data_IF_173107057384
#
_entry.id   IF_173107057384
#
_cell.length_a   1.000
_cell.length_b   1.000
_cell.length_c   1.000
_cell.angle_alpha   90.00
_cell.angle_beta   90.00
_cell.angle_gamma   90.00
#
_symmetry.space_group_name_H-M   'P 1'
#
loop_
_entity.id
_entity.type
_entity.pdbx_description
1 polymer ?
#
# COMPACT_ATOMS: atom_id res chain seq x y z
N UNK A 1 -8.74 20.96 8.01
CA UNK A 1 -8.16 20.13 7.29
C UNK A 1 -9.07 18.99 6.66
N UNK A 2 -10.43 18.50 7.59
CA UNK A 2 -11.57 17.66 6.74
C UNK A 2 -11.89 18.24 5.34
N UNK A 3 -11.98 19.27 5.07
CA UNK A 3 -12.43 20.11 3.92
C UNK A 3 -11.66 19.51 2.71
N UNK A 4 -10.73 20.05 2.43
CA UNK A 4 -9.38 19.38 1.61
C UNK A 4 -9.14 18.24 1.26
N UNK A 5 -9.18 17.21 2.33
CA UNK A 5 -9.71 15.98 2.18
C UNK A 5 -10.86 15.15 1.52
N UNK A 6 -12.14 15.81 1.31
CA UNK A 6 -13.60 15.78 1.12
C UNK A 6 -12.94 16.34 -0.01
N UNK A 7 -12.59 17.21 -1.00
CA UNK A 7 -12.29 17.81 -2.22
C UNK A 7 -11.75 17.15 -3.31
N UNK A 8 -10.73 16.67 -2.23
CA UNK A 8 -10.00 15.51 -3.30
C UNK A 8 -10.58 14.19 -3.68
N UNK A 9 -11.62 13.67 -2.80
CA UNK A 9 -12.11 12.28 -2.72
C UNK A 9 -13.29 12.92 -4.26
N UNK A 10 -13.78 14.19 -4.22
CA UNK A 10 -14.78 14.50 -4.80
C UNK A 10 -14.14 14.92 -6.20
N UNK A 11 -12.95 15.15 -6.39
CA UNK A 11 -12.04 15.35 -7.55
C UNK A 11 -11.95 14.01 -8.17
N UNK A 12 -11.25 12.83 -7.51
CA UNK A 12 -11.18 11.50 -7.96
C UNK A 12 -12.40 10.56 -8.61
N UNK A 13 -13.57 11.19 -7.89
CA UNK A 13 -14.90 10.39 -8.22
C UNK A 13 -15.36 11.28 -9.34
N UNK A 14 -15.36 12.45 -9.88
CA UNK A 14 -15.79 12.85 -11.18
C UNK A 14 -14.74 12.63 -12.30
N UNK A 15 -13.32 12.55 -11.38
CA UNK A 15 -12.32 12.18 -12.92
C UNK A 15 -12.61 9.87 -13.36
N UNK A 16 -13.04 9.83 -12.35
CA UNK A 16 -13.70 8.11 -12.75
C UNK A 16 -14.99 8.04 -13.61
N UNK A 17 -15.93 9.27 -13.15
CA UNK A 17 -17.09 9.14 -14.69
C UNK A 17 -17.29 9.61 -15.59
N UNK A 18 -15.65 10.38 -16.23
CA UNK A 18 -15.20 10.49 -17.77
C UNK A 18 -15.29 8.94 -18.43
N UNK A 19 -15.67 8.80 -18.28
CA UNK A 19 -15.29 7.10 -19.42
C UNK A 19 -16.84 6.81 -20.03
N UNK A 20 -16.46 8.02 -21.21
CA UNK A 20 -17.41 8.48 -21.96
C UNK A 20 -17.63 6.68 -22.58
N UNK A 21 -18.99 6.44 -22.36
CA UNK A 21 -19.89 5.61 -23.38
C UNK A 21 -19.82 6.09 -24.38
N UNK A 22 -19.08 4.91 -25.19
CA UNK A 22 -19.29 4.78 -26.63
C UNK A 22 -21.15 4.99 -27.63
N UNK A 23 -21.23 5.98 -28.14
CA UNK A 23 -22.72 5.64 -28.32
C UNK A 23 -22.62 4.43 -29.42
N UNK A 24 -23.43 3.70 -29.23
CA UNK A 24 -23.66 2.76 -30.24
C UNK A 24 -24.13 3.58 -31.54
N UNK A 25 -24.01 2.99 -32.63
CA UNK A 25 -24.65 4.01 -33.67
C UNK A 25 -26.21 4.00 -33.33
N UNK A 26 -26.57 5.07 -33.63
CA UNK A 26 -28.21 5.06 -34.08
C UNK A 26 -28.82 4.36 -35.14
N UNK A 27 -30.05 4.16 -34.84
CA UNK A 27 -30.65 2.77 -35.75
C UNK A 27 -31.02 3.86 -37.44
N UNK A 28 -30.55 2.64 -38.27
CA UNK A 28 -30.82 3.17 -39.86
C UNK A 28 -31.93 4.18 -39.58
N UNK A 29 -32.16 5.50 -40.34
CA UNK A 29 -33.00 5.45 -41.09
C UNK A 29 -34.23 5.21 -42.15
N UNK A 30 -35.39 5.30 -41.66
CA UNK A 30 -36.48 4.68 -42.36
C UNK A 30 -36.09 4.81 -44.52
N UNK A 31 -36.36 3.33 -44.84
CA UNK A 31 -36.16 3.17 -46.17
C UNK A 31 -37.31 3.85 -46.79
N UNK A 32 -36.94 4.49 -47.64
CA UNK A 32 -37.58 5.54 -48.70
C UNK A 32 -38.66 4.98 -49.20
N UNK A 33 -39.48 5.17 -49.62
CA UNK A 33 -40.54 4.70 -50.61
C UNK A 33 -40.56 3.97 -52.07
N UNK A 34 -40.42 2.98 -52.29
CA UNK A 34 -40.77 1.80 -53.33
C UNK A 34 -40.81 2.95 -54.78
N UNK A 35 -39.79 2.96 -55.43
CA UNK A 35 -39.41 3.40 -56.76
C UNK A 35 -40.90 2.32 -57.42
N UNK A 36 -41.54 3.03 -58.69
CA UNK A 36 -42.54 2.39 -59.48
C UNK A 36 -41.96 1.32 -59.99
N UNK A 37 -42.43 -0.31 -59.55
CA UNK A 37 -41.87 -1.46 -60.08
C UNK A 37 -41.87 -1.39 -61.79
N UNK A 38 -40.49 -1.72 -62.08
CA UNK A 38 -40.12 -2.08 -63.18
C UNK A 38 -40.09 -3.74 -63.33
N UNK A 39 -39.94 -4.02 -64.56
CA UNK A 39 -40.08 -5.20 -64.57
C UNK A 39 -38.84 -5.80 -64.15
N UNK A 40 -39.28 -7.07 -63.59
CA UNK A 40 -38.28 -8.06 -62.58
C UNK A 40 -37.22 -8.20 -63.30
N UNK A 41 -35.88 -7.90 -63.16
CA UNK A 41 -34.47 -8.17 -63.92
C UNK A 41 -34.08 -9.81 -62.84
N UNK A 42 -33.20 -9.89 -63.76
CA UNK A 42 -32.81 -11.66 -62.82
C UNK A 42 -32.11 -10.84 -61.79
N UNK A 43 -32.14 -11.75 -60.68
CA UNK A 43 -31.52 -11.77 -59.50
C UNK A 43 -29.73 -11.50 -59.74
N UNK A 44 -28.74 -10.80 -59.06
CA UNK A 44 -27.76 -10.48 -59.21
C UNK A 44 -27.39 -11.37 -58.08
N UNK A 45 -25.86 -11.99 -58.48
CA UNK A 45 -25.37 -12.93 -57.29
C UNK A 45 -24.88 -12.55 -56.56
N UNK A 46 -24.99 -13.05 -55.07
CA UNK A 46 -25.18 -12.33 -53.63
C UNK A 46 -23.26 -11.85 -53.74
N UNK A 47 -23.54 -10.52 -53.28
CA UNK A 47 -21.94 -9.98 -53.61
C UNK A 47 -21.01 -10.84 -52.30
N UNK A 48 -20.10 -10.76 -52.66
CA UNK A 48 -18.59 -11.69 -51.83
C UNK A 48 -18.88 -11.16 -50.25
N UNK A 49 -18.92 -12.55 -49.37
CA UNK A 49 -18.55 -12.20 -48.04
C UNK A 49 -17.64 -10.98 -47.59
N UNK A 50 -18.45 -9.81 -46.76
CA UNK A 50 -17.48 -8.75 -45.92
C UNK A 50 -16.30 -9.58 -45.39
N UNK A 51 -15.13 -8.42 -45.42
CA UNK A 51 -14.05 -8.84 -44.41
C UNK A 51 -14.18 -9.31 -43.21
N UNK A 52 -13.06 -10.38 -42.66
CA UNK A 52 -13.54 -10.82 -41.22
C UNK A 52 -13.10 -9.13 -40.82
N UNK A 53 -14.02 -9.07 -39.53
CA UNK A 53 -13.59 -7.95 -38.35
C UNK A 53 -12.83 -8.07 -37.77
N UNK A 54 -11.61 -6.49 -37.61
CA UNK A 54 -10.71 -7.02 -36.76
C UNK A 54 -10.49 -7.82 -35.28
N UNK A 55 -9.08 -8.74 -35.21
CA UNK A 55 -8.72 -8.88 -34.21
C UNK A 55 -9.06 -7.77 -33.19
N UNK A 56 -10.02 -8.16 -31.71
CA UNK A 56 -9.68 -7.87 -30.72
C UNK A 56 -8.76 -7.61 -30.20
N UNK A 57 -8.69 -6.20 -29.00
CA UNK A 57 -7.64 -5.98 -28.78
C UNK A 57 -6.91 -6.95 -27.39
N UNK A 58 -5.44 -7.54 -27.41
CA UNK A 58 -5.06 -8.64 -26.42
C UNK A 58 -5.59 -7.85 -25.23
N UNK A 59 -5.79 -8.60 -24.35
CA UNK A 59 -6.71 -9.14 -22.88
C UNK A 59 -4.88 -8.33 -21.90
N UNK A 60 -5.58 -7.57 -20.98
CA UNK A 60 -4.49 -7.03 -20.35
C UNK A 60 -4.13 -8.29 -19.21
N UNK A 61 -2.61 -7.98 -19.59
CA UNK A 61 -1.61 -9.26 -19.26
C UNK A 61 -1.57 -9.56 -17.51
N UNK A 62 -1.52 -10.48 -16.92
CA UNK A 62 -1.79 -10.75 -15.64
C UNK A 62 0.10 -9.56 -14.69
N UNK A 63 0.75 -9.57 -15.74
CA UNK A 63 2.19 -8.84 -15.40
C UNK A 63 1.59 -6.89 -15.17
N UNK A 64 0.34 -6.64 -16.22
CA UNK A 64 -0.19 -5.54 -15.96
C UNK A 64 -0.87 -5.25 -14.52
N UNK A 65 -1.83 -6.44 -14.69
CA UNK A 65 -2.92 -6.22 -13.81
C UNK A 65 -2.01 -6.58 -12.13
N UNK A 66 -1.06 -7.12 -12.09
CA UNK A 66 0.09 -7.03 -10.78
C UNK A 66 0.89 -5.83 -10.46
N UNK A 67 0.99 -4.71 -11.34
CA UNK A 67 1.88 -3.83 -11.97
C UNK A 67 0.66 -2.74 -11.06
N UNK A 68 -0.62 -2.81 -11.55
CA UNK A 68 -1.42 -1.68 -11.28
C UNK A 68 -2.05 -2.09 -10.14
N UNK A 69 -2.18 -3.39 -9.51
CA UNK A 69 -2.50 -3.56 -8.07
C UNK A 69 -1.57 -3.48 -6.96
N UNK A 70 -0.29 -3.11 -7.31
CA UNK A 70 0.83 -2.78 -6.64
C UNK A 70 1.14 -0.88 -6.59
N UNK A 71 0.53 -0.43 -7.61
CA UNK A 71 0.54 1.07 -7.90
C UNK A 71 -1.30 1.57 -6.68
N UNK A 72 -1.74 0.90 -6.80
CA UNK A 72 -2.80 1.00 -5.94
C UNK A 72 -2.30 1.12 -4.85
N UNK A 73 -2.14 -0.08 -4.38
CA UNK A 73 -1.87 -0.33 -2.61
C UNK A 73 -1.14 0.71 -2.32
N UNK A 74 0.25 1.41 -2.79
CA UNK A 74 1.10 2.30 -2.66
C UNK A 74 0.63 3.57 -2.80
N UNK A 75 -0.24 4.16 -3.41
CA UNK A 75 -1.53 4.99 -3.44
C UNK A 75 -2.48 5.42 -2.72
N UNK A 76 -2.87 4.09 -1.79
CA UNK A 76 -3.30 3.67 -1.07
C UNK A 76 -3.13 4.39 0.39
N UNK A 77 -1.55 3.91 0.67
CA UNK A 77 -0.56 4.37 1.91
C UNK A 77 -0.59 5.67 2.02
N UNK A 78 -0.33 6.36 0.60
CA UNK A 78 -0.23 7.83 0.61
C UNK A 78 -1.19 8.77 1.54
N UNK A 79 -2.40 8.27 0.74
CA UNK A 79 -4.01 8.82 1.21
C UNK A 79 -4.10 8.39 2.59
N UNK A 80 -4.01 7.39 3.27
CA UNK A 80 -4.22 7.11 4.30
C UNK A 80 -3.88 7.06 5.52
N UNK A 81 -2.22 7.31 5.46
CA UNK A 81 -1.47 7.60 6.62
C UNK A 81 -1.04 8.84 6.86
N UNK A 82 -0.84 9.76 7.89
CA UNK A 82 -0.72 10.78 8.19
C UNK A 82 1.03 10.90 8.01
N UNK A 83 1.90 9.83 8.30
CA UNK A 83 3.04 9.66 8.37
C UNK A 83 3.68 8.75 7.28
N UNK A 84 4.06 8.84 6.14
CA UNK A 84 4.64 7.93 4.87
C UNK A 84 5.75 8.49 4.28
N UNK A 85 6.76 7.62 4.45
CA UNK A 85 8.01 7.67 3.90
C UNK A 85 8.45 6.62 3.18
N UNK A 86 9.49 6.55 2.29
CA UNK A 86 9.71 5.56 1.60
C UNK A 86 11.43 5.50 1.33
N UNK A 87 12.30 4.35 1.61
CA UNK A 87 13.21 3.82 1.79
C UNK A 87 13.56 3.02 0.63
N UNK A 88 14.26 2.99 -0.20
CA UNK A 88 14.56 2.32 -1.38
C UNK A 88 13.22 1.41 -1.75
N UNK A 89 12.58 0.26 -1.63
CA UNK A 89 11.34 -0.02 -2.12
C UNK A 89 10.80 -0.71 -0.85
N UNK A 90 11.06 0.17 0.52
CA UNK A 90 10.10 0.04 1.37
C UNK A 90 9.57 0.95 1.96
N UNK A 91 8.34 0.80 2.46
CA UNK A 91 7.40 2.14 2.63
C UNK A 91 7.33 1.83 4.47
N UNK A 92 7.63 2.65 5.06
CA UNK A 92 6.86 3.15 6.34
C UNK A 92 5.84 4.49 6.97
N UNK A 93 4.39 3.70 7.33
CA UNK A 93 3.39 4.46 7.65
C UNK A 93 3.18 4.20 8.73
N UNK A 94 2.46 5.44 9.09
CA UNK A 94 1.68 5.71 10.93
C UNK A 94 0.55 6.80 10.45
N UNK A 95 -0.19 6.46 11.29
CA UNK A 95 -1.11 7.51 11.31
C UNK A 95 -0.72 8.42 12.88
N UNK A 96 0.31 8.47 13.54
CA UNK A 96 0.66 8.63 14.35
C UNK A 96 0.00 8.43 15.52
N UNK A 97 -0.48 7.18 15.61
CA UNK A 97 -1.32 6.87 17.03
C UNK A 97 0.16 5.94 17.83
N UNK A 98 -0.37 6.16 19.01
CA UNK A 98 0.75 5.21 19.81
C UNK A 98 -0.36 4.39 20.76
N UNK A 99 0.29 3.31 21.19
CA UNK A 99 -0.03 1.81 22.13
C UNK A 99 0.82 1.38 22.37
N UNK A 100 0.52 0.20 23.10
CA UNK A 100 1.63 -0.69 23.90
C UNK A 100 1.79 -1.84 22.40
N UNK A 101 3.15 -2.78 23.01
CA UNK A 101 3.65 -3.31 22.09
C UNK A 101 2.86 -4.14 21.17
N UNK A 102 1.89 -4.51 22.05
CA UNK A 102 0.79 -5.84 21.58
C UNK A 102 -0.07 -5.18 20.84
N UNK A 103 -0.39 -3.99 20.84
CA UNK A 103 -1.36 -3.30 19.90
C UNK A 103 -0.72 -2.62 18.96
N UNK A 104 0.75 -2.73 18.78
CA UNK A 104 1.19 -1.85 17.75
C UNK A 104 1.00 -3.41 16.39
N UNK A 105 1.68 -4.27 17.30
CA UNK A 105 1.88 -5.32 16.35
C UNK A 105 0.27 -5.95 15.62
N UNK A 106 -0.87 -5.98 16.67
CA UNK A 106 -2.00 -6.23 16.24
C UNK A 106 -2.60 -5.27 14.77
N UNK A 107 -2.17 -3.81 14.97
CA UNK A 107 -2.48 -2.78 14.38
C UNK A 107 -1.97 -3.02 12.85
N UNK A 108 -0.74 -3.15 12.79
CA UNK A 108 -0.45 -3.19 11.54
C UNK A 108 -0.63 -4.48 10.88
N UNK A 109 -0.76 -5.90 12.05
CA UNK A 109 -1.34 -7.06 11.06
C UNK A 109 -2.32 -6.73 10.78
N UNK A 110 -3.23 -6.37 10.80
CA UNK A 110 -4.96 -6.41 10.66
C UNK A 110 -5.15 -5.17 9.15
N UNK A 111 -3.58 -4.85 9.46
CA UNK A 111 -3.88 -4.01 7.78
C UNK A 111 -2.82 -4.75 6.72
N UNK A 112 -2.41 -5.92 7.16
CA UNK A 112 -1.47 -6.90 5.68
C UNK A 112 -0.13 -6.11 6.11
N UNK A 113 0.17 -5.34 7.01
CA UNK A 113 1.41 -4.71 7.72
C UNK A 113 2.23 -5.07 8.24
N UNK A 114 3.63 -5.31 8.40
CA UNK A 114 4.32 -5.44 9.65
C UNK A 114 4.90 -4.03 10.48
N UNK A 115 4.98 -4.76 11.87
CA UNK A 115 5.69 -3.45 12.64
C UNK A 115 6.92 -3.12 11.91
N UNK A 116 7.48 -1.43 11.99
CA UNK A 116 8.90 -1.63 11.38
C UNK A 116 9.94 -2.13 11.70
N UNK A 117 10.72 -2.72 10.86
CA UNK A 117 11.98 -2.77 11.21
C UNK A 117 12.71 -2.29 10.47
N UNK A 118 13.80 -1.39 10.49
CA UNK A 118 15.35 -0.93 9.69
C UNK A 118 16.18 -1.81 9.42
N UNK A 119 16.53 -1.86 8.65
CA UNK A 119 17.69 -2.77 8.10
C UNK A 119 18.83 -2.12 7.97
N UNK A 120 18.58 -0.88 7.71
CA UNK A 120 20.35 0.21 7.63
C UNK A 120 19.94 1.13 8.20
N UNK A 121 21.08 2.01 8.55
CA UNK A 121 20.92 3.64 8.66
C UNK A 121 19.78 4.91 8.46
N UNK A 122 19.52 4.69 7.19
CA UNK A 122 18.98 5.37 6.79
C UNK A 122 17.38 5.42 7.08
N UNK A 123 17.04 3.72 6.75
CA UNK A 123 15.56 3.37 7.26
C UNK A 123 15.33 3.67 8.75
N UNK A 124 16.58 3.62 9.80
CA UNK A 124 16.46 4.08 10.99
C UNK A 124 16.35 5.39 11.26
N UNK A 125 17.14 6.11 10.24
CA UNK A 125 16.99 7.56 10.50
C UNK A 125 15.61 8.38 10.05
N UNK A 126 15.06 7.83 9.24
CA UNK A 126 13.61 8.05 8.61
C UNK A 126 12.51 7.60 9.40
N UNK A 127 12.36 6.88 10.50
CA UNK A 127 11.32 6.58 11.63
C UNK A 127 11.48 7.84 12.55
N UNK A 128 12.29 8.52 12.84
CA UNK A 128 12.78 9.56 13.75
C UNK A 128 11.63 10.28 13.40
N UNK A 129 11.54 10.46 11.86
CA UNK A 129 10.59 11.85 11.54
C UNK A 129 9.38 11.61 11.72
N UNK A 130 8.48 10.22 12.40
CA UNK A 130 7.21 10.55 12.91
C UNK A 130 7.09 11.12 14.49
N UNK A 131 8.10 11.75 14.96
CA UNK A 131 7.99 12.37 16.10
C UNK A 131 7.47 13.78 15.93
N UNK A 132 6.51 13.99 16.81
CA UNK A 132 6.49 15.52 17.40
C UNK A 132 7.67 16.22 18.52
N UNK A 133 6.54 17.11 19.02
CA UNK A 133 7.76 17.77 20.48
C UNK A 133 7.48 16.92 21.39
N UNK A 134 5.85 16.07 21.54
CA UNK A 134 5.73 15.51 22.78
C UNK A 134 6.10 13.77 22.80
N UNK A 135 6.67 13.09 23.28
CA UNK A 135 6.73 11.68 23.60
C UNK A 135 7.53 10.82 22.38
N UNK A 136 9.23 11.12 22.54
CA UNK A 136 9.95 10.37 21.01
C UNK A 136 10.85 9.03 20.88
N UNK A 137 9.69 8.02 21.41
CA UNK A 137 9.74 6.67 20.97
C UNK A 137 8.99 6.24 19.84
N UNK A 138 9.03 5.24 19.49
CA UNK A 138 7.96 4.29 19.19
C UNK A 138 8.58 2.67 18.65
N UNK A 139 7.50 1.48 18.91
CA UNK A 139 7.85 0.87 18.88
C UNK A 139 8.35 0.35 17.40
N UNK A 140 9.73 -0.80 17.21
CA UNK A 140 10.05 -1.76 16.49
C UNK A 140 10.10 -2.73 16.92
N UNK A 141 10.01 -3.68 15.21
CA UNK A 141 9.84 -5.24 15.43
C UNK A 141 10.79 -6.18 15.51
N UNK A 142 11.95 -5.88 17.25
CA UNK A 142 12.45 -6.53 17.56
C UNK A 142 11.85 -6.99 19.09
N UNK A 143 12.20 -8.28 19.01
CA UNK A 143 12.08 -9.07 20.19
C UNK A 143 13.03 -10.24 20.75
N UNK A 144 13.09 -10.16 22.25
CA UNK A 144 13.73 -10.95 22.99
C UNK A 144 12.93 -12.89 22.58
N UNK A 145 13.81 -13.67 21.62
CA UNK A 145 13.38 -15.13 22.14
C UNK A 145 13.67 -15.67 22.82
N UNK A 146 12.69 -16.10 23.47
CA UNK A 146 13.13 -16.88 25.12
C UNK A 146 14.11 -17.75 25.09
N UNK A 147 15.01 -18.42 23.83
CA UNK A 147 15.20 -19.23 23.45
C UNK A 147 17.22 -18.81 24.25
N UNK A 148 17.57 -17.72 23.81
CA UNK A 148 18.73 -17.78 23.60
C UNK A 148 19.74 -16.34 24.16
N UNK A 149 18.39 -15.34 24.84
CA UNK A 149 18.60 -14.14 25.17
C UNK A 149 19.35 -12.98 24.37
N UNK A 150 19.56 -13.26 23.33
CA UNK A 150 19.99 -12.75 21.77
C UNK A 150 18.81 -11.92 20.99
N UNK A 151 18.84 -10.53 20.90
CA UNK A 151 18.44 -9.71 20.36
C UNK A 151 18.79 -9.82 18.76
N UNK A 152 19.18 -10.15 18.48
CA UNK A 152 19.85 -10.73 17.16
C UNK A 152 18.50 -11.00 16.03
N UNK A 153 18.07 -11.16 16.40
CA UNK A 153 16.19 -11.59 15.30
C UNK A 153 15.19 -10.86 15.74
N UNK A 154 14.12 -10.94 14.81
CA UNK A 154 13.10 -10.27 14.23
C UNK A 154 12.26 -11.23 15.15
N UNK A 155 10.97 -10.37 15.40
CA UNK A 155 9.89 -11.26 15.58
C UNK A 155 9.56 -12.90 14.79
N UNK A 156 10.68 -13.13 13.94
CA UNK A 156 9.97 -14.17 12.91
C UNK A 156 11.09 -14.89 13.20
N UNK A 157 12.13 -14.80 14.09
CA UNK A 157 13.39 -15.67 13.91
C UNK A 157 13.99 -15.38 12.84
N UNK A 158 14.04 -14.53 12.42
CA UNK A 158 15.54 -14.01 11.19
C UNK A 158 16.04 -13.15 11.51
N UNK A 159 17.75 -13.37 11.71
CA UNK A 159 18.72 -12.59 12.29
C UNK A 159 18.72 -11.50 11.52
N UNK A 160 18.91 -10.19 12.64
CA UNK A 160 18.87 -8.99 11.82
C UNK A 160 20.26 -8.32 11.31
N UNK A 161 20.29 -7.71 10.37
CA UNK A 161 21.49 -7.34 9.50
C UNK A 161 21.60 -5.63 10.36
N UNK A 162 20.80 -5.56 10.79
CA UNK A 162 21.42 -4.04 11.21
C UNK A 162 20.93 -3.75 12.28
N UNK A 163 21.58 -3.34 13.56
CA UNK A 163 21.31 -2.98 14.22
C UNK A 163 21.70 -1.69 15.10
N UNK A 164 21.17 -0.81 15.95
CA UNK A 164 21.67 -0.14 16.42
C UNK A 164 21.64 0.75 18.19
N UNK A 165 21.92 -0.20 18.65
CA UNK A 165 21.86 0.11 19.83
C UNK A 165 22.04 1.04 20.69
N UNK A 166 21.52 1.85 21.88
CA UNK A 166 21.73 2.66 22.75
C UNK A 166 23.01 1.89 23.95
N UNK A 167 23.45 3.16 24.46
CA UNK A 167 24.58 2.90 25.70
C UNK A 167 23.72 2.38 26.37
N UNK A 168 24.55 0.58 26.64
CA UNK A 168 24.23 0.38 28.01
C UNK A 168 23.41 -1.32 27.05
N UNK A 169 22.51 -0.90 25.89
CA UNK A 169 21.80 -1.64 25.36
C UNK A 169 22.69 -3.08 24.34
N UNK A 170 21.48 -3.87 24.13
CA UNK A 170 20.83 -4.34 25.12
C UNK A 170 21.05 -4.86 26.31
N UNK A 171 20.22 -4.27 27.15
CA UNK A 171 19.85 -5.23 28.36
C UNK A 171 19.66 -6.43 28.60
N UNK A 172 20.87 -6.86 28.90
CA UNK A 172 21.32 -8.46 29.20
C UNK A 172 20.68 -8.74 30.41
N UNK A 173 19.72 -8.06 31.43
CA UNK A 173 18.98 -8.94 32.73
C UNK A 173 17.67 -8.72 31.75
N UNK A 174 17.20 -8.23 30.90
CA UNK A 174 15.80 -8.56 30.66
C UNK A 174 15.95 -10.22 29.95
N UNK A 175 15.70 -11.24 30.45
CA UNK A 175 15.32 -13.03 30.04
C UNK A 175 14.54 -13.09 29.34
N UNK A 176 13.58 -12.42 29.39
CA UNK A 176 12.02 -13.23 29.57
C UNK A 176 11.00 -12.79 28.45
N UNK A 177 11.15 -11.41 28.41
CA UNK A 177 10.54 -10.60 27.46
C UNK A 177 10.72 -9.61 27.28
N UNK A 178 11.14 -8.83 26.54
CA UNK A 178 11.48 -7.74 26.32
C UNK A 178 10.59 -7.03 24.94
N UNK A 179 10.41 -5.81 24.82
CA UNK A 179 10.07 -5.01 23.78
C UNK A 179 11.28 -4.10 23.30
N UNK A 180 11.17 -3.83 22.12
CA UNK A 180 12.36 -2.99 22.01
C UNK A 180 11.57 -1.61 21.18
N UNK A 181 11.93 -0.44 21.63
CA UNK A 181 11.73 0.83 21.69
C UNK A 181 12.87 1.85 20.36
N UNK A 182 12.42 2.91 19.14
CA UNK A 182 13.17 3.76 18.67
C UNK A 182 12.92 4.87 19.69
N UNK A 183 14.27 5.53 19.67
CA UNK A 183 14.33 6.94 20.87
C UNK A 183 14.75 8.12 19.50
N UNK A 184 14.23 9.22 20.03
CA UNK A 184 14.04 10.40 19.27
C UNK A 184 15.73 10.46 18.37
N UNK A 185 16.84 9.85 18.99
CA UNK A 185 17.95 9.54 18.24
C UNK A 185 18.70 8.69 17.71
N UNK A 186 17.79 8.06 17.17
CA UNK A 186 17.59 6.65 16.56
C UNK A 186 18.61 5.62 16.93
N UNK A 187 18.62 5.54 17.91
CA UNK A 187 19.18 4.68 19.61
C UNK A 187 17.76 3.39 19.96
N UNK A 188 18.09 2.04 19.82
CA UNK A 188 17.25 1.16 19.85
C UNK A 188 17.39 1.04 21.49
N UNK A 189 16.39 0.77 22.31
CA UNK A 189 16.20 0.41 24.05
C UNK A 189 15.39 -0.84 23.99
N UNK A 190 15.94 -1.74 24.62
CA UNK A 190 14.78 -2.85 25.50
C UNK A 190 14.58 -2.30 26.65
N UNK A 191 12.85 -2.86 26.47
CA UNK A 191 12.20 -2.93 27.96
C UNK A 191 11.24 -3.45 28.28
N UNK A 192 11.10 -4.16 29.66
CA UNK A 192 10.59 -4.71 30.04
C UNK A 192 8.91 -4.25 30.28
N UNK A 193 8.37 -3.20 29.85
CA UNK A 193 7.37 -2.24 29.53
C UNK A 193 6.83 -2.37 28.82
N UNK A 194 6.33 -3.15 28.33
CA UNK A 194 5.37 -3.23 26.32
C UNK A 194 4.13 -2.66 26.85
N UNK A 195 3.99 -2.17 28.10
CA UNK A 195 2.87 -1.30 27.84
C UNK A 195 2.62 0.36 27.62
N UNK A 196 3.86 0.90 27.31
CA UNK A 196 4.37 1.99 26.99
C UNK A 196 3.82 2.59 26.07
N UNK A 197 3.10 4.45 26.19
CA UNK A 197 2.33 4.63 24.52
C UNK A 197 3.23 4.79 24.01
N UNK A 198 3.64 4.17 23.14
CA UNK A 198 4.79 4.59 21.96
C UNK A 198 4.11 4.61 20.58
N UNK A 199 4.92 5.04 19.53
CA UNK A 199 4.45 5.67 18.61
C UNK A 199 4.39 4.22 17.45
N UNK A 200 2.87 4.03 16.65
CA UNK A 200 3.05 2.73 15.74
C UNK A 200 3.74 2.95 14.53
N UNK A 201 4.25 2.57 14.32
CA UNK A 201 5.04 2.52 12.78
C UNK A 201 5.28 1.33 12.10
N UNK A 202 4.35 0.93 10.93
CA UNK A 202 3.81 0.06 10.09
C UNK A 202 5.15 0.10 9.08
N UNK A 203 5.28 -1.16 8.23
CA UNK A 203 5.68 -1.62 7.36
C UNK A 203 5.71 -2.30 6.01
N UNK A 204 6.13 -1.95 4.58
CA UNK A 204 5.61 -2.74 3.65
C UNK A 204 6.79 -2.77 2.80
#
# INVERSE_FOLDING_TARGET
MYSMRMFLLFCVLCLMSSTGYSQLPGPPGPKGDPGHVGPPGPAGQPGPAGPPGPRGFPGVSGQELETLKNSLAKLELVVNYDFVRRVGQKYFVSYKKRDSFSRAVEFCSQRGLELALPQNEEENNVLTQVFGDDNKTAWINVNTNKAEGNFEADMKNQPMTFTKWGEGQPDKSIQDTGCTTLSENAFWRVTHDCSLNAFIICQM
#
